data_IF_139089030818
#
_entry.id   IF_139089030818
#
_cell.length_a   1.000
_cell.length_b   1.000
_cell.length_c   1.000
_cell.angle_alpha   90.00
_cell.angle_beta   90.00
_cell.angle_gamma   90.00
#
_symmetry.space_group_name_H-M   'P 1'
#
loop_
_entity.id
_entity.type
_entity.pdbx_description
1 polymer ?
#
# COMPACT_ATOMS: atom_id res chain seq x y z
N UNK A 1 45.32 8.84 -7.06
CA UNK A 1 44.95 8.10 -6.08
C UNK A 1 44.03 9.30 -4.92
N UNK A 2 44.00 10.50 -5.06
CA UNK A 2 42.91 11.84 -4.69
C UNK A 2 41.35 11.93 -5.32
N UNK A 3 41.98 11.04 -6.83
CA UNK A 3 40.52 11.47 -7.76
C UNK A 3 39.55 10.20 -7.15
N UNK A 4 40.04 8.82 -6.96
CA UNK A 4 39.44 8.09 -6.48
C UNK A 4 38.77 8.11 -4.90
N UNK A 5 39.64 8.33 -4.00
CA UNK A 5 39.32 8.91 -2.71
C UNK A 5 37.79 9.68 -2.56
N UNK A 6 37.87 11.04 -3.72
CA UNK A 6 36.64 12.16 -3.81
C UNK A 6 35.72 10.90 -4.26
N UNK A 7 35.61 9.93 -5.40
CA UNK A 7 34.47 9.21 -5.83
C UNK A 7 33.98 8.45 -4.99
N UNK A 8 34.86 7.73 -4.32
CA UNK A 8 34.13 7.10 -2.72
C UNK A 8 33.31 7.90 -2.19
N UNK A 9 33.78 8.91 -1.51
CA UNK A 9 33.36 9.57 -0.34
C UNK A 9 31.72 10.11 -1.06
N UNK A 10 31.84 11.17 -2.49
CA UNK A 10 31.15 11.24 -3.18
C UNK A 10 29.70 9.79 -3.11
N UNK A 11 30.00 8.46 -3.28
CA UNK A 11 29.06 7.73 -3.49
C UNK A 11 28.68 7.23 -2.22
N UNK A 12 29.30 7.31 -1.06
CA UNK A 12 28.74 7.03 0.79
C UNK A 12 27.91 7.83 0.79
N UNK A 13 28.42 9.62 0.48
CA UNK A 13 27.64 10.76 0.77
C UNK A 13 26.34 10.63 0.16
N UNK A 14 25.74 10.29 -0.92
CA UNK A 14 24.64 10.01 -1.89
C UNK A 14 23.62 9.08 -0.87
N UNK A 15 24.39 7.80 -0.78
CA UNK A 15 23.80 6.30 -0.21
C UNK A 15 23.53 6.94 1.08
N UNK A 16 24.31 7.70 2.12
CA UNK A 16 24.12 7.87 3.26
C UNK A 16 23.01 8.85 3.05
N UNK A 17 22.63 10.03 2.60
CA UNK A 17 21.84 10.78 1.74
C UNK A 17 20.23 10.26 1.52
N UNK A 18 20.51 9.29 1.25
CA UNK A 18 19.36 8.47 0.51
C UNK A 18 18.74 7.44 1.49
N UNK A 19 19.93 7.11 2.26
CA UNK A 19 18.66 6.50 3.26
C UNK A 19 18.53 7.37 4.51
N UNK A 20 19.11 8.39 4.92
CA UNK A 20 18.47 9.48 5.54
C UNK A 20 17.53 9.71 4.91
N UNK A 21 16.57 10.40 3.85
CA UNK A 21 15.81 10.74 3.19
C UNK A 21 14.52 9.80 3.10
N UNK A 22 14.59 9.09 3.31
CA UNK A 22 13.97 7.32 3.41
C UNK A 22 13.62 7.30 5.00
N UNK A 23 14.40 7.55 5.81
CA UNK A 23 14.48 7.81 7.47
C UNK A 23 13.31 8.66 7.92
N UNK A 24 13.26 9.54 6.93
CA UNK A 24 12.66 11.03 7.60
C UNK A 24 11.19 10.35 6.96
N UNK A 25 10.89 9.86 6.30
CA UNK A 25 9.71 9.71 5.20
C UNK A 25 8.86 8.59 6.12
N UNK A 26 10.05 7.99 7.00
CA UNK A 26 9.39 6.59 7.86
C UNK A 26 9.65 6.86 9.29
N UNK A 27 10.05 8.26 10.18
CA UNK A 27 9.77 8.84 11.08
C UNK A 27 8.09 9.06 11.26
N UNK A 28 7.37 9.14 10.80
CA UNK A 28 6.07 9.74 10.97
C UNK A 28 5.20 8.17 11.03
N UNK A 29 5.76 7.29 10.74
CA UNK A 29 5.38 6.14 10.45
C UNK A 29 5.36 5.31 12.13
N UNK A 30 3.89 5.09 12.77
CA UNK A 30 3.32 4.58 14.35
C UNK A 30 3.94 3.32 14.47
N UNK A 31 4.97 2.87 15.94
CA UNK A 31 5.30 1.49 16.18
C UNK A 31 3.84 1.13 16.64
N UNK A 32 3.26 0.46 15.82
CA UNK A 32 2.16 -0.48 16.63
C UNK A 32 2.35 -1.76 17.60
N UNK A 33 1.91 -2.40 18.49
CA UNK A 33 2.18 -3.18 19.55
C UNK A 33 2.02 -4.51 18.83
N UNK A 34 3.29 -5.37 19.24
CA UNK A 34 3.61 -6.92 18.57
C UNK A 34 2.11 -7.65 18.40
N UNK A 35 1.22 -7.68 19.46
CA UNK A 35 0.11 -8.82 18.80
C UNK A 35 -0.86 -7.93 17.80
N UNK A 36 -0.94 -6.36 17.52
CA UNK A 36 -1.86 -5.92 16.82
C UNK A 36 -0.95 -6.04 15.16
N UNK A 37 0.24 -6.42 14.91
CA UNK A 37 1.17 -5.98 14.32
C UNK A 37 0.78 -8.16 13.89
N UNK A 38 0.98 -8.86 14.95
CA UNK A 38 0.75 -10.11 14.02
C UNK A 38 -0.63 -10.39 13.71
N UNK A 39 -1.30 -10.02 14.61
CA UNK A 39 -3.13 -10.35 13.38
C UNK A 39 -3.16 -9.14 12.22
N UNK A 40 -2.54 -7.94 12.01
CA UNK A 40 -2.33 -7.86 10.31
C UNK A 40 -1.96 -8.54 9.26
N UNK A 41 -0.54 -8.96 9.57
CA UNK A 41 0.08 -10.55 8.86
C UNK A 41 -1.02 -11.39 8.53
N UNK A 42 -0.85 -11.52 7.27
CA UNK A 42 -1.82 -12.81 6.43
C UNK A 42 -1.97 -12.38 5.81
N UNK A 43 -3.07 -13.33 5.09
CA UNK A 43 -4.28 -13.46 3.85
C UNK A 43 -5.78 -12.71 4.60
N UNK A 44 -6.09 -11.36 3.96
CA UNK A 44 -7.49 -10.49 3.86
C UNK A 44 -8.21 -10.67 2.43
N UNK A 45 -9.30 -10.62 2.67
CA UNK A 45 -10.07 -11.02 2.00
C UNK A 45 -11.88 -10.49 1.82
N UNK A 46 -12.60 -9.68 0.85
CA UNK A 46 -13.52 -9.03 0.70
C UNK A 46 -13.86 -8.50 -0.18
N UNK A 47 -14.63 -7.49 -0.38
CA UNK A 47 -14.96 -6.36 -1.53
C UNK A 47 -14.05 -4.94 -1.48
N UNK A 48 -14.22 -4.77 -2.68
CA UNK A 48 -14.07 -3.24 -3.26
C UNK A 48 -15.11 -2.23 -4.05
N UNK A 49 -15.69 -1.42 -3.54
CA UNK A 49 -16.79 -0.57 -4.74
C UNK A 49 -15.60 0.43 -5.24
N UNK A 50 -15.93 0.14 -6.24
CA UNK A 50 -15.09 1.49 -6.84
C UNK A 50 -16.09 2.49 -7.26
N UNK A 51 -16.46 3.73 -6.94
CA UNK A 51 -16.98 4.85 -7.70
C UNK A 51 -16.47 5.05 -8.83
N UNK A 52 -16.70 4.80 -10.01
CA UNK A 52 -15.69 5.83 -10.80
C UNK A 52 -16.15 6.87 -11.54
N UNK A 53 -15.19 7.40 -12.13
CA UNK A 53 -15.55 8.83 -12.23
C UNK A 53 -17.02 9.23 -12.87
N UNK A 54 -16.87 10.35 -12.99
CA UNK A 54 -17.70 11.45 -13.14
C UNK A 54 -19.15 10.46 -14.18
N UNK A 55 -19.02 9.43 -14.94
CA UNK A 55 -19.90 8.79 -15.94
C UNK A 55 -19.82 7.49 -15.81
N UNK A 56 -19.41 6.53 -14.85
CA UNK A 56 -19.29 5.32 -14.85
C UNK A 56 -19.99 5.02 -13.83
N UNK A 57 -20.67 3.24 -14.20
CA UNK A 57 -21.56 3.10 -13.34
C UNK A 57 -20.39 2.33 -11.31
N UNK A 58 -21.23 2.14 -10.67
CA UNK A 58 -20.24 1.93 -9.60
C UNK A 58 -19.87 0.39 -9.64
N UNK A 59 -18.80 -0.25 -9.84
CA UNK A 59 -18.29 -1.35 -9.86
C UNK A 59 -17.73 -2.45 -8.56
N UNK A 60 -18.62 -3.10 -8.22
CA UNK A 60 -18.02 -4.28 -6.60
C UNK A 60 -17.56 -5.38 -7.45
N UNK A 61 -15.92 -5.55 -6.76
CA UNK A 61 -15.13 -6.97 -6.93
C UNK A 61 -14.21 -7.22 -5.54
N UNK A 62 -13.95 -8.38 -5.99
CA UNK A 62 -13.65 -9.46 -4.72
C UNK A 62 -11.80 -8.67 -4.65
N UNK A 63 -11.49 -8.20 -3.55
CA UNK A 63 -9.71 -8.06 -3.30
C UNK A 63 -9.28 -8.95 -2.89
N UNK A 64 -8.23 -9.33 -2.80
CA UNK A 64 -7.16 -10.45 -1.83
C UNK A 64 -6.16 -9.98 -1.58
N UNK A 65 -5.86 -9.87 -0.30
CA UNK A 65 -4.80 -8.41 0.18
C UNK A 65 -3.34 -9.95 0.98
N UNK A 66 -2.21 -9.78 0.52
CA UNK A 66 -1.40 -10.65 1.76
C UNK A 66 -0.51 -9.46 2.13
N UNK A 67 -0.62 -9.42 3.54
CA UNK A 67 0.28 -8.30 4.17
C UNK A 67 1.71 -9.44 4.95
N UNK A 68 2.59 -8.53 4.62
CA UNK A 68 3.90 -8.72 5.38
C UNK A 68 4.40 -7.45 5.95
N UNK A 69 5.03 -7.65 7.33
CA UNK A 69 5.13 -6.52 8.12
C UNK A 69 6.81 -6.99 8.69
N UNK A 70 7.46 -5.37 8.28
CA UNK A 70 9.05 -5.25 8.55
C UNK A 70 9.48 -4.11 9.54
N UNK A 71 9.53 -4.22 10.69
CA UNK A 71 9.54 -3.62 11.75
C UNK A 71 8.00 -2.13 11.68
N UNK A 72 8.12 -1.24 11.36
CA UNK A 72 7.03 -0.07 10.96
C UNK A 72 6.47 -0.10 9.37
N UNK A 73 7.13 -1.05 8.72
CA UNK A 73 6.87 -1.43 7.25
C UNK A 73 5.71 -2.60 6.98
N UNK A 74 4.63 -1.64 6.87
CA UNK A 74 3.59 -2.67 5.48
C UNK A 74 3.99 -3.17 4.12
N UNK A 75 4.12 -4.16 3.94
CA UNK A 75 4.24 -4.17 2.44
C UNK A 75 3.17 -5.28 2.64
N UNK A 76 2.44 -5.35 0.80
CA UNK A 76 1.43 -5.90 0.69
C UNK A 76 1.69 -6.77 -0.91
N UNK A 77 0.61 -7.54 -1.00
CA UNK A 77 -0.23 -7.43 -2.49
C UNK A 77 -0.92 -8.01 -2.80
N UNK A 78 -1.60 -6.67 -3.21
CA UNK A 78 -3.11 -7.06 -3.41
C UNK A 78 -3.34 -7.91 -4.98
N UNK A 79 -4.59 -8.37 -5.26
CA UNK A 79 -5.15 -9.74 -6.47
C UNK A 79 -6.69 -8.60 -6.26
N UNK A 80 -6.78 -8.79 -7.59
CA UNK A 80 -8.46 -8.37 -7.63
C UNK A 80 -8.51 -8.80 -9.36
N UNK A 81 -10.11 -9.02 -9.48
CA UNK A 81 -9.86 -9.43 -10.66
C UNK A 81 -11.56 -7.90 -11.15
N UNK A 82 -11.54 -7.61 -12.26
CA UNK A 82 -12.71 -6.67 -12.82
C UNK A 82 -12.62 -6.18 -14.31
N UNK A 83 -13.33 -6.89 -14.97
CA UNK A 83 -13.80 -7.12 -16.17
C UNK A 83 -13.10 -8.07 -16.80
N UNK A 84 -12.56 -9.23 -16.34
CA UNK A 84 -12.11 -10.15 -16.84
C UNK A 84 -10.24 -10.36 -16.68
N UNK A 85 -10.28 -8.96 -16.17
CA UNK A 85 -8.64 -8.09 -16.03
C UNK A 85 -8.00 -8.72 -14.40
N UNK A 86 -7.05 -9.65 -14.71
CA UNK A 86 -6.48 -10.19 -13.45
C UNK A 86 -5.14 -8.69 -12.99
N UNK A 87 -5.58 -7.82 -11.97
CA UNK A 87 -4.69 -7.22 -11.22
C UNK A 87 -3.96 -7.39 -10.41
N UNK A 88 -2.32 -7.28 -9.84
CA UNK A 88 -2.31 -7.50 -8.66
C UNK A 88 -0.96 -5.60 -8.32
N UNK A 89 -1.43 -5.38 -7.42
CA UNK A 89 -1.15 -4.40 -7.12
C UNK A 89 0.30 -4.81 -5.64
N UNK A 90 1.18 -4.03 -5.76
CA UNK A 90 2.18 -3.72 -4.99
C UNK A 90 2.24 -2.52 -3.62
N UNK A 91 1.59 -3.19 -2.63
CA UNK A 91 1.08 -2.10 -1.33
C UNK A 91 2.20 -1.82 -0.91
N UNK A 92 2.45 -0.58 -0.09
CA UNK A 92 3.68 -0.45 0.84
C UNK A 92 3.31 0.76 1.57
N UNK A 93 3.84 1.03 2.69
CA UNK A 93 3.64 2.31 3.89
C UNK A 93 3.75 1.71 5.51
N UNK A 94 2.76 1.91 6.17
CA UNK A 94 2.88 1.91 7.70
C UNK A 94 1.29 2.17 8.35
N UNK A 95 1.74 1.97 9.69
CA UNK A 95 0.65 2.99 10.33
C UNK A 95 0.63 4.28 10.78
N UNK A 96 -0.33 5.06 10.70
CA UNK A 96 0.07 6.59 10.70
C UNK A 96 -0.18 7.12 12.49
N UNK A 97 -1.24 5.88 12.34
CA UNK A 97 -2.14 5.92 14.62
C UNK A 97 -2.10 4.35 14.78
N UNK A 98 -2.33 4.07 15.36
CA UNK A 98 -2.88 2.97 16.05
C UNK A 98 -3.94 1.99 15.20
N UNK A 99 -4.60 2.76 14.79
CA UNK A 99 -5.54 2.30 13.88
C UNK A 99 -5.51 2.34 12.08
N UNK A 100 -5.13 3.57 12.11
CA UNK A 100 -4.88 3.92 10.47
C UNK A 100 -4.00 3.34 9.74
N UNK A 101 -3.92 2.60 8.93
CA UNK A 101 -2.86 2.24 7.50
C UNK A 101 -3.24 2.87 6.81
N UNK A 102 -2.35 3.70 6.22
CA UNK A 102 -1.80 3.79 5.01
C UNK A 102 -1.17 3.39 3.87
N UNK A 103 -1.52 2.83 3.19
CA UNK A 103 -0.76 2.03 2.19
C UNK A 103 -0.71 2.72 0.57
N UNK A 104 0.23 3.20 -0.12
CA UNK A 104 0.12 3.20 -1.80
C UNK A 104 0.07 2.33 -2.02
N UNK A 105 -0.19 1.88 -3.32
CA UNK A 105 -0.15 1.12 -4.33
C UNK A 105 0.57 1.36 -5.41
N UNK A 106 0.95 0.20 -6.41
CA UNK A 106 1.10 0.67 -7.92
C UNK A 106 1.03 -0.68 -8.66
N UNK A 107 0.43 -1.02 -9.71
CA UNK A 107 0.89 -2.06 -10.74
C UNK A 107 2.49 -2.60 -10.39
N UNK A 108 2.00 -4.08 -10.21
CA UNK A 108 3.01 -4.97 -10.55
C UNK A 108 4.11 -4.69 -11.89
N UNK A 109 3.61 -4.50 -12.84
CA UNK A 109 3.72 -4.54 -14.35
C UNK A 109 3.75 -3.16 -14.42
N UNK A 110 5.16 -2.77 -14.53
CA UNK A 110 5.76 -1.00 -15.00
C UNK A 110 5.37 -0.92 -15.98
N UNK A 111 4.40 -1.59 -17.00
CA UNK A 111 3.68 -0.91 -18.29
C UNK A 111 2.56 -0.27 -17.98
N UNK A 112 2.10 -0.89 -17.01
CA UNK A 112 0.36 -0.54 -16.69
C UNK A 112 0.48 0.89 -15.60
N UNK A 113 0.38 1.85 -16.16
CA UNK A 113 -0.12 3.10 -15.01
C UNK A 113 -1.59 2.90 -14.46
N UNK A 114 -0.78 2.36 -13.36
CA UNK A 114 -1.98 2.81 -12.07
C UNK A 114 -1.31 2.32 -10.74
N UNK A 115 -1.98 3.58 -9.87
CA UNK A 115 -1.34 4.20 -8.88
C UNK A 115 -2.09 4.62 -7.63
N UNK A 116 -2.15 4.41 -6.62
CA UNK A 116 -2.54 5.52 -5.29
C UNK A 116 -2.30 5.22 -4.49
N UNK A 117 -3.04 5.81 -3.60
CA UNK A 117 -2.82 5.33 -1.96
C UNK A 117 -4.83 4.74 -1.45
N UNK A 118 -4.41 3.90 -0.51
CA UNK A 118 -5.39 3.28 0.44
C UNK A 118 -5.61 3.43 1.81
N UNK A 119 -6.36 4.28 2.54
CA UNK A 119 -6.59 4.16 3.61
C UNK A 119 -7.28 3.58 4.38
N UNK A 120 -7.14 2.37 5.69
CA UNK A 120 -7.72 1.52 5.64
C UNK A 120 -7.44 1.85 7.94
N UNK A 121 -8.78 1.33 7.84
CA UNK A 121 -9.03 1.42 9.79
C UNK A 121 -8.66 -0.04 9.97
N UNK A 122 -8.02 -0.15 11.10
CA UNK A 122 -7.69 -1.28 11.43
C UNK A 122 -8.91 -1.58 12.74
N UNK A 123 -9.43 -2.80 13.05
CA UNK A 123 -10.55 -2.40 13.73
C UNK A 123 -9.95 -2.87 15.37
N UNK A 124 -10.64 -2.79 16.32
CA UNK A 124 -10.34 -3.00 17.14
C UNK A 124 -10.29 -4.56 17.62
N UNK A 125 -10.78 -5.02 17.34
CA UNK A 125 -11.54 -6.27 17.34
C UNK A 125 -10.02 -7.74 16.34
N UNK A 126 -9.33 -6.78 15.54
CA UNK A 126 -8.54 -7.02 14.67
C UNK A 126 -8.72 -8.07 13.09
N UNK A 127 -10.30 -8.19 13.14
CA UNK A 127 -10.38 -8.76 12.16
C UNK A 127 -11.03 -8.55 10.84
N UNK A 128 -11.06 -6.85 11.37
CA UNK A 128 -11.85 -6.27 9.62
C UNK A 128 -10.77 -5.06 9.74
N UNK A 129 -10.85 -4.34 8.24
CA UNK A 129 -9.65 -3.53 7.38
C UNK A 129 -10.82 -2.81 6.80
N UNK A 130 -11.56 -1.79 7.07
CA UNK A 130 -12.72 -1.05 6.42
C UNK A 130 -11.49 0.32 5.61
N UNK A 131 -12.08 0.95 4.57
CA UNK A 131 -11.80 2.59 4.27
C UNK A 131 -12.11 2.49 3.00
N UNK A 132 -10.88 3.21 2.32
CA UNK A 132 -10.94 4.31 1.38
C UNK A 132 -9.79 4.44 0.29
N UNK A 133 -10.06 4.20 -0.72
CA UNK A 133 -8.86 4.59 -1.54
C UNK A 133 -9.08 5.13 -2.80
N UNK A 134 -7.75 5.80 -3.53
CA UNK A 134 -7.85 6.69 -4.21
C UNK A 134 -6.64 6.81 -5.36
N UNK A 135 -6.74 6.96 -6.32
CA UNK A 135 -5.74 7.00 -7.33
C UNK A 135 -5.94 6.60 -9.05
N UNK A 136 -4.84 6.39 -9.54
CA UNK A 136 -5.65 6.79 -11.12
C UNK A 136 -5.56 5.08 -11.79
N UNK A 137 -6.26 4.44 -12.11
CA UNK A 137 -7.15 3.50 -12.57
C UNK A 137 -6.80 3.54 -13.90
N UNK A 138 -6.38 2.20 -14.14
CA UNK A 138 -5.65 1.78 -15.96
C UNK A 138 -7.18 1.47 -16.54
N UNK A 139 -7.98 1.04 -16.49
CA UNK A 139 -9.39 0.59 -17.02
C UNK A 139 -9.80 1.89 -17.39
N UNK A 140 -9.81 3.05 -17.03
CA UNK A 140 -10.67 4.40 -17.19
C UNK A 140 -10.05 5.27 -17.61
N UNK A 141 -8.61 5.17 -17.48
CA UNK A 141 -7.69 6.27 -17.47
C UNK A 141 -7.87 7.64 -16.82
N UNK A 142 -8.39 7.27 -15.60
CA UNK A 142 -8.77 8.58 -14.84
C UNK A 142 -8.77 8.35 -13.21
N UNK A 143 -8.97 9.31 -12.63
CA UNK A 143 -9.12 9.50 -11.47
C UNK A 143 -10.28 8.66 -10.83
N UNK A 144 -9.75 6.91 -9.68
CA UNK A 144 -10.67 6.42 -9.25
C UNK A 144 -10.78 6.89 -8.08
N UNK A 145 -12.34 6.60 -6.92
CA UNK A 145 -12.40 6.06 -5.91
C UNK A 145 -13.14 5.40 -5.75
N UNK A 146 -13.04 4.64 -4.40
CA UNK A 146 -14.03 3.80 -3.58
C UNK A 146 -13.94 3.21 -2.17
N UNK A 147 -14.61 2.09 -2.09
CA UNK A 147 -14.76 1.96 -0.51
C UNK A 147 -14.01 0.68 -0.83
N UNK A 148 -13.06 -0.22 0.63
CA UNK A 148 -12.57 -1.27 0.86
C UNK A 148 -13.36 -1.72 2.22
N UNK A 149 -13.18 -3.02 1.88
CA UNK A 149 -13.54 -3.64 3.50
C UNK A 149 -13.05 -4.96 3.25
N UNK A 150 -12.15 -5.50 4.45
CA UNK A 150 -11.47 -6.83 4.10
C UNK A 150 -11.11 -7.36 5.52
N UNK A 151 -12.08 -9.15 5.48
CA UNK A 151 -11.67 -9.88 6.59
C UNK A 151 -10.48 -10.85 6.57
N UNK A 152 -9.90 -11.00 7.61
CA UNK A 152 -8.61 -12.15 8.14
C UNK A 152 -9.24 -13.19 7.81
N UNK A 153 -8.53 -13.96 6.69
CA UNK A 153 -8.82 -15.42 6.47
C UNK A 153 -7.77 -15.89 7.65
N UNK A 154 -8.00 -17.31 8.60
CA UNK A 154 -7.36 -17.53 9.54
C UNK A 154 -6.94 -18.76 8.43
#
# INVERSE_FOLDING_TARGET
MEAFLKTLITLVIAIAGYIASKAIEYRGLYNIPKPRRDALKGRWEGTAAQHAGPEGPPSEYRVVIQFSIFWKFVRGVAFYELDNQKTHLKLFGGFYDNHILRLNYRNERAAVIQYGLVLLDFSSDTNQLNGSFLGYGHVHEQIVTGEISLERKL
#
